data_IF_191291329225
#
_entry.id   IF_191291329225
#
_cell.length_a   1.000
_cell.length_b   1.000
_cell.length_c   1.000
_cell.angle_alpha   90.00
_cell.angle_beta   90.00
_cell.angle_gamma   90.00
#
_symmetry.space_group_name_H-M   'P 1'
#
loop_
_entity.id
_entity.type
_entity.pdbx_description
1 polymer ?
#
# COMPACT_ATOMS: atom_id res chain seq x y z
N UNK A 1 -1.69 40.17 36.32
CA UNK A 1 -1.43 38.63 35.74
C UNK A 1 -2.16 38.44 34.44
N UNK A 2 -1.81 38.87 33.64
CA UNK A 2 -2.64 38.54 32.64
C UNK A 2 -2.45 37.05 31.43
N UNK A 3 -3.37 36.42 32.07
CA UNK A 3 -3.45 34.78 31.30
C UNK A 3 -3.42 35.19 29.67
N UNK A 4 -2.11 34.74 28.66
CA UNK A 4 -2.28 34.64 27.37
C UNK A 4 -3.25 33.66 27.15
N UNK A 5 -4.58 33.19 26.82
CA UNK A 5 -5.21 32.36 25.72
C UNK A 5 -4.53 32.39 24.67
N UNK A 6 -3.44 31.05 24.49
CA UNK A 6 -3.22 30.37 23.28
C UNK A 6 -4.44 30.07 21.98
N UNK A 7 -3.65 30.91 21.06
CA UNK A 7 -4.38 31.07 19.74
C UNK A 7 -4.69 29.59 19.46
N UNK A 8 -6.32 28.76 19.62
CA UNK A 8 -6.54 28.01 18.99
C UNK A 8 -6.28 27.62 17.53
N UNK A 9 -5.07 27.46 17.23
CA UNK A 9 -5.06 27.25 15.35
C UNK A 9 -6.36 26.71 14.96
N UNK A 10 -6.87 27.52 14.18
CA UNK A 10 -8.07 27.22 13.76
C UNK A 10 -7.43 26.04 12.36
N UNK A 11 -8.06 25.03 12.50
CA UNK A 11 -7.56 23.64 11.37
C UNK A 11 -8.92 24.32 10.07
N UNK A 12 -8.64 24.45 8.79
CA UNK A 12 -9.00 25.01 8.08
C UNK A 12 -10.24 23.72 8.10
N UNK A 13 -11.76 23.53 7.84
CA UNK A 13 -12.36 22.64 7.92
C UNK A 13 -13.32 23.11 6.03
N UNK A 14 -13.30 22.03 5.09
CA UNK A 14 -13.94 22.28 4.09
C UNK A 14 -15.38 21.46 4.31
N UNK A 15 -16.27 22.04 3.83
CA UNK A 15 -17.70 21.86 4.44
C UNK A 15 -18.64 21.05 3.23
N UNK A 16 -17.63 21.29 1.47
CA UNK A 16 -18.58 21.07 0.45
C UNK A 16 -17.64 20.76 0.11
N UNK A 17 -18.24 19.80 -1.40
CA UNK A 17 -17.22 19.14 -2.57
C UNK A 17 -16.66 19.87 -3.28
N UNK A 18 -17.09 20.89 -3.31
CA UNK A 18 -16.41 22.69 -3.93
C UNK A 18 -15.05 22.99 -3.66
N UNK A 19 -15.48 23.34 -2.50
CA UNK A 19 -13.97 23.67 -1.61
C UNK A 19 -12.94 22.66 -1.71
N UNK A 20 -13.22 20.97 -1.47
CA UNK A 20 -12.10 20.11 -1.51
C UNK A 20 -11.72 20.16 -3.35
N UNK A 21 -12.44 20.03 -3.99
CA UNK A 21 -12.05 20.15 -5.09
C UNK A 21 -11.55 21.44 -5.60
N UNK A 22 -11.92 22.57 -5.03
CA UNK A 22 -10.70 24.17 -4.89
C UNK A 22 -9.45 23.70 -4.35
N UNK A 23 -9.37 23.18 -3.25
CA UNK A 23 -8.16 22.80 -2.29
C UNK A 23 -6.76 21.70 -3.69
N UNK A 24 -7.83 21.03 -3.91
CA UNK A 24 -7.61 19.97 -5.09
C UNK A 24 -6.33 20.50 -6.10
N UNK A 25 -7.36 21.36 -7.07
CA UNK A 25 -6.71 22.45 -7.60
C UNK A 25 -5.46 23.20 -7.45
N UNK A 26 -5.54 23.96 -6.59
CA UNK A 26 -4.55 24.86 -5.54
C UNK A 26 -3.21 23.54 -5.37
N UNK A 27 -3.22 22.49 -5.22
CA UNK A 27 -2.13 21.25 -5.02
C UNK A 27 -1.83 21.39 -6.35
N UNK A 28 -2.92 20.77 -7.33
CA UNK A 28 -2.29 20.65 -8.70
C UNK A 28 -1.62 21.94 -9.25
N UNK A 29 -1.84 23.10 -8.92
CA UNK A 29 -1.09 24.05 -9.56
C UNK A 29 0.01 24.34 -9.23
N UNK A 30 -0.02 24.18 -8.19
CA UNK A 30 1.58 24.25 -7.50
C UNK A 30 2.25 23.27 -7.97
N UNK A 31 2.58 22.41 -8.28
CA UNK A 31 3.04 20.90 -9.07
C UNK A 31 3.14 21.22 -10.83
N UNK A 32 4.26 22.02 -11.14
CA UNK A 32 4.44 21.96 -12.50
C UNK A 32 4.45 20.39 -13.34
N UNK A 33 3.92 20.25 -14.64
CA UNK A 33 3.25 19.67 -15.44
C UNK A 33 3.14 18.22 -14.50
N UNK A 34 1.88 18.41 -13.20
CA UNK A 34 1.43 17.51 -13.33
C UNK A 34 0.18 16.51 -14.12
N UNK A 35 0.20 15.64 -13.57
CA UNK A 35 -0.56 14.62 -14.25
C UNK A 35 -1.01 13.68 -13.82
N UNK A 36 -2.59 13.68 -13.13
CA UNK A 36 -3.10 12.45 -12.49
C UNK A 36 -2.89 11.40 -13.09
N UNK A 37 -2.51 10.69 -11.68
CA UNK A 37 -2.16 9.18 -11.75
C UNK A 37 -3.63 8.25 -12.42
N UNK A 38 -3.67 7.01 -13.04
CA UNK A 38 -4.67 6.35 -13.44
C UNK A 38 -4.36 5.27 -11.86
N UNK A 39 -3.16 5.19 -11.19
CA UNK A 39 -3.63 4.76 -9.73
C UNK A 39 -2.87 4.68 -8.84
N UNK A 40 -2.69 5.24 -7.50
CA UNK A 40 -1.84 5.50 -6.47
C UNK A 40 -2.21 4.30 -5.53
N UNK A 41 -1.07 4.56 -4.63
CA UNK A 41 -1.03 4.07 -3.17
C UNK A 41 -0.38 4.67 -2.14
N UNK A 42 -0.76 5.09 -0.82
CA UNK A 42 0.00 5.06 -0.08
C UNK A 42 0.26 3.56 0.46
N UNK A 43 1.47 2.94 1.07
CA UNK A 43 1.70 1.95 1.60
C UNK A 43 2.55 1.55 2.86
N UNK A 44 2.99 0.82 3.47
CA UNK A 44 4.25 0.30 3.99
C UNK A 44 4.83 -0.68 3.58
N UNK A 45 6.28 -0.73 3.30
CA UNK A 45 6.88 -1.41 2.81
C UNK A 45 7.86 -2.38 4.16
N UNK A 46 8.45 -3.25 4.13
CA UNK A 46 9.75 -4.13 4.77
C UNK A 46 11.15 -4.04 3.67
N UNK A 47 12.00 -3.22 4.57
CA UNK A 47 12.90 -3.43 3.88
C UNK A 47 14.05 -4.09 3.96
N UNK A 48 14.56 -5.17 3.46
CA UNK A 48 15.70 -5.87 3.92
C UNK A 48 16.46 -5.14 4.59
N UNK A 49 18.00 -5.92 4.84
CA UNK A 49 18.89 -5.80 5.13
C UNK A 49 20.02 -4.97 4.05
N UNK A 50 19.86 -6.17 2.81
CA UNK A 50 20.36 -5.56 1.70
C UNK A 50 19.93 -4.55 1.44
N UNK A 51 19.30 -4.46 1.57
CA UNK A 51 18.15 -2.54 0.86
C UNK A 51 16.78 -3.08 -0.32
N UNK A 52 16.65 -4.60 -0.24
CA UNK A 52 15.83 -4.35 -1.30
C UNK A 52 13.98 -4.18 -0.47
N UNK A 53 13.35 -4.03 -1.40
CA UNK A 53 11.79 -4.43 -0.22
C UNK A 53 11.47 -5.57 -0.81
N UNK A 54 11.64 -6.00 0.40
CA UNK A 54 10.46 -7.26 0.35
C UNK A 54 9.01 -7.60 0.19
N UNK A 55 8.30 -6.54 0.53
CA UNK A 55 6.96 -6.89 0.86
C UNK A 55 6.23 -5.40 0.46
N UNK A 56 5.06 -5.10 0.53
CA UNK A 56 4.73 -4.06 0.46
C UNK A 56 3.26 -3.74 0.52
N UNK A 57 2.54 -3.73 1.98
CA UNK A 57 0.69 -3.09 2.51
C UNK A 57 0.83 -1.72 1.89
N UNK A 58 -0.32 -2.24 1.22
CA UNK A 58 -1.16 -1.29 0.31
C UNK A 58 -2.77 -1.07 1.45
N UNK A 59 -3.16 -0.39 2.56
CA UNK A 59 -4.33 -0.94 3.05
C UNK A 59 -5.28 -0.02 1.86
N UNK A 60 -5.29 0.79 1.11
CA UNK A 60 -6.29 1.78 0.33
C UNK A 60 -6.07 1.88 -0.88
N UNK A 61 -5.58 0.77 -1.62
CA UNK A 61 -5.34 1.11 -3.37
C UNK A 61 -6.23 1.86 -4.08
N UNK A 62 -5.89 2.74 -4.81
CA UNK A 62 -6.76 3.80 -5.40
C UNK A 62 -6.58 3.42 -7.40
N UNK A 63 -8.15 3.33 -7.60
CA UNK A 63 -8.19 3.43 -9.14
C UNK A 63 -8.91 4.75 -9.87
N UNK A 64 -8.40 5.68 -10.63
CA UNK A 64 -9.16 6.61 -11.34
C UNK A 64 -10.30 7.09 -10.35
N UNK A 65 -9.88 7.31 -8.96
CA UNK A 65 -10.68 7.81 -7.81
C UNK A 65 -9.88 8.29 -6.86
N UNK A 66 -10.64 9.44 -5.48
CA UNK A 66 -9.97 10.19 -4.89
C UNK A 66 -8.86 10.98 -5.07
N UNK A 67 -8.59 12.03 -6.28
CA UNK A 67 -7.85 12.87 -7.10
C UNK A 67 -7.00 13.71 -6.08
N UNK A 68 -7.72 14.38 -4.99
CA UNK A 68 -7.36 15.20 -3.60
C UNK A 68 -6.35 14.70 -3.07
N UNK A 69 -6.65 12.89 -2.73
CA UNK A 69 -5.47 12.46 -2.28
C UNK A 69 -4.46 11.98 -2.88
N UNK A 70 -4.84 12.33 -4.59
CA UNK A 70 -3.14 11.45 -5.24
C UNK A 70 -2.53 12.90 -5.50
N UNK A 71 -3.23 14.10 -5.10
CA UNK A 71 -2.49 15.43 -5.52
C UNK A 71 -1.59 15.79 -4.22
N UNK A 72 -2.58 14.92 -3.01
CA UNK A 72 -1.61 15.75 -1.51
C UNK A 72 -0.53 14.81 -1.28
N UNK A 73 -0.78 13.44 -2.52
CA UNK A 73 0.64 12.56 -1.77
C UNK A 73 1.29 13.17 -2.73
N UNK A 74 1.01 13.20 -3.92
CA UNK A 74 2.26 14.13 -5.24
C UNK A 74 2.88 14.82 -4.97
N UNK A 75 2.11 15.78 -4.06
CA UNK A 75 2.80 17.45 -3.30
C UNK A 75 3.82 17.14 -2.40
N UNK A 76 3.59 16.21 -1.64
CA UNK A 76 4.11 15.49 -0.72
C UNK A 76 5.84 14.45 -1.19
N UNK A 77 6.10 13.81 -2.06
CA UNK A 77 6.30 13.09 -2.59
C UNK A 77 7.16 14.06 -3.92
N UNK A 78 6.61 15.04 -4.59
CA UNK A 78 6.99 15.91 -5.78
C UNK A 78 7.39 15.21 -6.70
N UNK A 79 5.89 13.82 -6.42
CA UNK A 79 5.10 13.37 -7.95
C UNK A 79 4.81 14.36 -9.12
N UNK A 80 5.44 14.39 -10.31
CA UNK A 80 4.73 15.08 -11.20
C UNK A 80 3.75 14.29 -12.53
N UNK A 81 4.15 13.16 -13.28
CA UNK A 81 3.56 12.24 -14.09
C UNK A 81 4.22 10.98 -14.22
N UNK A 82 3.63 10.72 -14.76
CA UNK A 82 4.02 9.03 -15.27
C UNK A 82 4.08 8.09 -14.13
N UNK A 83 4.72 6.96 -14.52
CA UNK A 83 4.88 5.95 -12.98
C UNK A 83 6.11 6.29 -12.21
N UNK A 84 5.90 5.90 -10.93
CA UNK A 84 6.77 6.68 -10.00
C UNK A 84 6.84 6.23 -8.77
N UNK A 85 7.29 5.68 -7.78
CA UNK A 85 7.56 5.42 -6.38
C UNK A 85 8.09 6.47 -5.77
N UNK A 86 8.19 6.43 -4.45
CA UNK A 86 8.70 7.69 -3.63
C UNK A 86 8.64 6.95 -2.20
N UNK A 87 9.97 6.87 -1.22
CA UNK A 87 9.75 6.85 0.18
C UNK A 87 9.40 8.29 0.61
N UNK A 88 8.32 8.41 2.13
CA UNK A 88 8.08 9.40 2.55
C UNK A 88 8.62 9.11 3.97
N UNK A 89 9.15 10.56 4.08
CA UNK A 89 9.50 10.58 5.80
C UNK A 89 8.02 10.18 6.83
N UNK A 90 8.21 10.77 8.32
CA UNK A 90 7.16 11.52 9.03
C UNK A 90 6.72 12.38 8.60
N UNK A 91 7.73 13.76 8.37
CA UNK A 91 7.44 15.07 8.15
C UNK A 91 6.48 14.88 6.77
N UNK A 92 6.95 14.26 5.96
CA UNK A 92 5.97 14.34 4.79
C UNK A 92 4.75 13.82 5.14
N UNK A 93 4.27 12.68 5.85
CA UNK A 93 3.31 11.66 6.14
C UNK A 93 2.73 12.40 7.27
N UNK A 94 2.80 13.09 8.13
CA UNK A 94 1.82 14.31 8.95
C UNK A 94 1.93 15.25 7.96
N UNK A 95 2.19 15.82 6.83
CA UNK A 95 2.08 17.21 5.65
C UNK A 95 0.74 16.52 4.79
N UNK A 96 0.61 14.74 4.64
CA UNK A 96 -0.31 14.63 3.92
C UNK A 96 -1.63 13.95 4.66
N UNK A 97 -1.62 13.67 6.06
CA UNK A 97 -2.73 13.80 6.86
C UNK A 97 -3.30 14.98 7.20
N UNK A 98 -2.64 15.89 7.35
CA UNK A 98 -2.94 17.64 7.88
C UNK A 98 -3.65 18.16 6.06
N UNK A 99 -3.15 17.93 5.06
CA UNK A 99 -3.68 18.11 3.98
C UNK A 99 -5.35 17.35 3.71
N UNK A 100 -4.99 16.46 3.88
CA UNK A 100 -6.55 15.58 4.07
C UNK A 100 -7.41 16.01 5.06
N UNK A 101 -7.06 15.68 5.87
CA UNK A 101 -7.91 15.86 7.88
C UNK A 101 -9.05 17.52 7.29
N UNK A 102 -8.83 18.66 6.68
CA UNK A 102 -10.47 19.67 6.46
C UNK A 102 -11.36 18.75 5.86
N UNK A 103 -11.02 18.18 4.55
CA UNK A 103 -11.71 16.62 4.34
C UNK A 103 -13.11 16.25 4.65
N UNK A 104 -12.78 15.98 6.31
CA UNK A 104 -13.73 15.13 7.38
C UNK A 104 -14.98 15.70 7.47
N UNK A 105 -15.11 16.92 7.69
CA UNK A 105 -16.39 17.60 7.87
C UNK A 105 -17.58 17.46 6.66
N UNK A 106 -16.94 17.37 5.33
CA UNK A 106 -17.89 17.43 4.10
C UNK A 106 -18.52 15.41 4.16
N UNK A 107 -17.77 14.40 5.12
CA UNK A 107 -18.12 13.27 5.31
C UNK A 107 -18.91 12.48 6.57
N UNK A 108 -20.08 11.53 6.28
CA UNK A 108 -20.39 10.97 7.56
C UNK A 108 -19.80 9.79 8.23
N UNK A 109 -18.86 9.74 7.41
CA UNK A 109 -17.77 8.22 7.77
C UNK A 109 -16.91 8.85 7.34
N UNK A 110 -15.29 8.56 8.48
CA UNK A 110 -13.69 8.57 7.88
C UNK A 110 -13.61 8.49 6.80
N UNK A 111 -12.78 9.19 5.93
CA UNK A 111 -12.56 8.76 4.16
C UNK A 111 -11.44 7.76 3.97
N UNK A 112 -11.60 6.46 3.48
CA UNK A 112 -10.71 5.16 3.48
C UNK A 112 -9.22 5.62 3.76
N UNK A 113 -8.97 6.37 2.57
CA UNK A 113 -7.44 7.01 2.37
C UNK A 113 -7.22 8.04 3.67
N UNK A 114 -7.62 8.84 4.14
CA UNK A 114 -7.03 9.49 5.39
C UNK A 114 -7.13 8.53 6.66
N UNK A 115 -8.43 7.39 6.80
CA UNK A 115 -8.07 6.80 7.71
C UNK A 115 -6.78 5.35 7.88
N UNK A 116 -6.45 4.87 6.06
CA UNK A 116 -5.36 4.66 6.23
C UNK A 116 -3.98 5.16 6.44
N UNK A 117 -4.16 6.50 5.97
CA UNK A 117 -3.14 7.25 6.13
C UNK A 117 -2.82 7.52 7.59
N UNK A 118 -3.50 7.71 8.79
CA UNK A 118 -3.81 7.73 9.82
C UNK A 118 -3.02 6.34 10.54
N UNK A 119 -3.52 5.44 10.63
CA UNK A 119 -3.14 3.61 10.27
C UNK A 119 -1.34 4.03 9.95
N UNK A 120 -1.45 4.39 9.07
CA UNK A 120 0.31 3.80 8.62
C UNK A 120 1.11 4.99 9.43
N UNK A 121 0.54 6.11 9.93
CA UNK A 121 1.28 7.31 10.73
C UNK A 121 1.66 6.42 11.99
N UNK A 122 0.44 5.79 12.62
CA UNK A 122 0.56 5.35 13.61
C UNK A 122 1.48 3.71 13.97
N UNK A 123 2.12 3.13 12.86
CA UNK A 123 2.58 2.11 12.54
C UNK A 123 4.42 2.18 12.45
N UNK A 124 4.27 3.65 12.18
CA UNK A 124 5.95 4.44 12.16
C UNK A 124 6.24 4.55 13.37
N UNK A 125 5.31 4.73 14.59
CA UNK A 125 5.99 4.50 16.02
C UNK A 125 5.86 3.22 16.43
N UNK A 126 5.31 1.95 15.75
CA UNK A 126 5.41 0.75 16.29
C UNK A 126 6.55 0.40 16.39
N UNK A 127 7.28 -1.11 16.38
CA UNK A 127 8.34 -1.56 16.72
C UNK A 127 8.76 -2.12 15.10
N UNK A 128 9.95 -1.98 14.73
CA UNK A 128 9.72 -2.27 13.41
C UNK A 128 9.89 -3.60 13.69
N UNK A 129 9.46 -4.34 11.60
CA UNK A 129 9.36 -5.96 11.59
C UNK A 129 10.25 -6.38 11.57
N UNK A 130 10.58 -7.58 12.07
CA UNK A 130 11.59 -8.63 12.16
C UNK A 130 12.79 -8.68 11.85
N UNK A 131 12.22 -9.15 10.03
CA UNK A 131 13.18 -9.02 8.74
C UNK A 131 14.03 -8.21 8.43
N UNK A 132 13.50 -6.67 8.76
CA UNK A 132 14.09 -5.56 8.49
C UNK A 132 13.59 -4.02 9.32
N UNK A 133 13.32 -3.08 8.25
CA UNK A 133 13.25 -1.78 8.44
C UNK A 133 11.68 -1.65 8.02
N UNK A 134 11.39 -0.74 8.43
CA UNK A 134 9.23 -0.57 7.95
C UNK A 134 9.67 1.20 7.52
N UNK A 135 9.52 1.26 5.80
CA UNK A 135 9.46 2.33 5.24
C UNK A 135 8.14 2.59 4.52
N UNK A 136 7.41 3.95 4.79
CA UNK A 136 6.21 4.20 4.24
C UNK A 136 6.47 4.41 2.85
N UNK A 137 5.63 4.32 1.82
CA UNK A 137 5.74 4.33 0.35
C UNK A 137 4.84 4.76 0.03
N UNK A 138 4.94 6.31 -1.33
CA UNK A 138 3.73 6.27 -2.23
C UNK A 138 4.13 5.53 -3.05
N UNK A 139 2.79 5.03 -3.93
CA UNK A 139 3.55 4.72 -5.65
C UNK A 139 2.39 5.34 -6.29
N UNK A 140 2.36 5.51 -8.01
CA UNK A 140 1.45 5.97 -8.78
C UNK A 140 2.00 5.36 -9.96
N UNK A 141 0.96 5.26 -10.66
CA UNK A 141 1.12 4.33 -11.96
C UNK A 141 0.14 5.38 -13.21
N UNK A 142 1.13 6.10 -14.01
CA UNK A 142 0.29 6.79 -14.84
C UNK A 142 -0.25 6.12 -15.81
N UNK A 143 -0.04 5.11 -16.19
CA UNK A 143 -0.81 4.52 -17.15
C UNK A 143 -0.75 2.76 -17.00
N UNK A 144 -1.83 2.16 -16.65
CA UNK A 144 -1.58 0.90 -16.63
C UNK A 144 -1.20 -0.09 -17.77
N UNK A 145 -1.30 0.21 -18.57
CA UNK A 145 -0.56 -0.40 -19.49
C UNK A 145 0.99 -0.51 -19.61
N UNK A 146 1.44 0.42 -18.65
CA UNK A 146 3.24 0.42 -18.60
C UNK A 146 3.58 -0.62 -17.56
N UNK A 147 4.94 -0.56 -17.71
CA UNK A 147 5.09 -2.26 -16.96
C UNK A 147 6.15 -1.67 -15.96
N UNK A 148 5.42 -2.53 -14.90
CA UNK A 148 6.03 -2.61 -13.30
C UNK A 148 7.96 -1.92 -13.41
N UNK A 149 8.04 -0.89 -12.83
CA UNK A 149 9.20 0.02 -12.56
C UNK A 149 9.97 -0.40 -11.68
N UNK A 150 9.71 -1.05 -10.29
CA UNK A 150 10.58 -1.57 -9.14
C UNK A 150 9.65 -2.29 -8.06
N UNK A 151 9.99 -3.17 -7.06
CA UNK A 151 9.04 -4.11 -6.37
C UNK A 151 7.61 -2.96 -5.76
N UNK A 152 7.93 -1.63 -5.56
CA UNK A 152 6.22 -0.98 -4.62
C UNK A 152 5.32 -0.65 -5.54
N UNK A 153 6.28 -0.46 -6.80
CA UNK A 153 4.76 -0.48 -8.04
C UNK A 153 4.26 -1.75 -8.24
N UNK A 154 4.80 -3.18 -8.11
CA UNK A 154 4.62 -4.32 -8.54
C UNK A 154 3.43 -4.50 -7.27
N UNK A 155 3.57 -4.22 -6.64
CA UNK A 155 2.87 -5.13 -5.07
C UNK A 155 1.72 -3.59 -5.11
N UNK A 156 1.66 -2.81 -6.08
CA UNK A 156 0.53 -1.77 -5.98
C UNK A 156 -0.42 -2.48 -6.82
N UNK A 157 0.08 -2.84 -8.29
CA UNK A 157 -0.05 -3.46 -9.20
C UNK A 157 -1.16 -4.85 -8.70
N UNK A 158 -0.25 -5.71 -7.62
CA UNK A 158 -0.69 -7.03 -6.96
C UNK A 158 -2.16 -6.34 -6.03
N UNK A 159 -1.91 -5.87 -5.23
CA UNK A 159 -3.16 -4.80 -4.43
C UNK A 159 -4.66 -4.57 -5.61
N UNK A 160 -3.92 -4.28 -6.71
CA UNK A 160 -5.41 -3.48 -7.30
C UNK A 160 -6.05 -5.07 -7.69
N UNK A 161 -5.30 -5.94 -8.58
CA UNK A 161 -5.86 -6.82 -8.98
C UNK A 161 -6.60 -7.74 -7.62
N UNK A 162 -5.61 -8.40 -6.66
CA UNK A 162 -6.28 -9.04 -5.01
C UNK A 162 -7.94 -7.86 -4.75
N UNK A 163 -8.00 -6.61 -5.03
CA UNK A 163 -8.80 -5.84 -3.94
C UNK A 163 -10.09 -5.73 -5.27
N UNK A 164 -9.83 -6.43 -6.65
CA UNK A 164 -10.44 -6.66 -7.77
C UNK A 164 -10.70 -5.15 -8.39
N UNK A 165 -9.94 -4.04 -8.29
CA UNK A 165 -10.44 -3.09 -8.81
C UNK A 165 -10.04 -3.09 -10.20
N UNK A 166 -9.14 -3.85 -10.64
CA UNK A 166 -9.20 -4.50 -11.76
C UNK A 166 -9.17 -6.08 -12.09
N UNK A 167 -9.83 -5.90 -13.82
CA UNK A 167 -9.73 -7.77 -13.86
C UNK A 167 -8.19 -7.88 -14.12
N UNK A 168 -7.91 -9.25 -13.98
CA UNK A 168 -6.94 -10.08 -15.10
C UNK A 168 -6.72 -9.57 -16.23
N UNK A 169 -5.22 -9.09 -15.98
CA UNK A 169 -4.66 -8.52 -17.57
C UNK A 169 -5.14 -6.76 -17.49
N UNK A 170 -6.14 -6.45 -16.58
CA UNK A 170 -6.21 -5.00 -16.99
C UNK A 170 -5.17 -4.15 -16.26
N UNK A 171 -4.08 -4.33 -15.97
CA UNK A 171 -2.45 -4.01 -15.65
C UNK A 171 -1.91 -4.61 -15.68
N UNK A 172 -0.84 -3.84 -16.54
CA UNK A 172 0.41 -4.82 -17.10
C UNK A 172 1.29 -5.32 -16.23
N UNK A 173 1.66 -6.15 -15.68
CA UNK A 173 2.71 -7.20 -14.74
C UNK A 173 3.92 -7.53 -15.14
N UNK A 174 4.18 -7.52 -16.65
CA UNK A 174 4.95 -7.74 -17.59
C UNK A 174 6.76 -7.39 -17.01
N UNK A 175 7.42 -8.61 -16.51
CA UNK A 175 8.55 -8.32 -16.24
C UNK A 175 8.81 -8.19 -14.72
N UNK A 176 7.64 -8.84 -13.85
CA UNK A 176 7.35 -8.35 -12.75
C UNK A 176 8.12 -8.79 -11.72
N UNK A 177 8.53 -10.67 -12.31
CA UNK A 177 9.48 -11.42 -11.58
C UNK A 177 10.91 -10.69 -11.44
N UNK A 178 11.23 -10.01 -11.93
CA UNK A 178 12.56 -9.01 -12.11
C UNK A 178 12.32 -8.07 -11.34
N UNK A 179 11.47 -7.75 -11.07
CA UNK A 179 11.44 -6.39 -10.29
C UNK A 179 11.14 -6.97 -8.56
N UNK A 180 10.60 -8.17 -8.24
CA UNK A 180 10.11 -9.19 -7.05
C UNK A 180 11.52 -9.83 -6.00
N UNK A 181 11.74 -9.71 -5.32
CA UNK A 181 12.78 -10.49 -4.61
C UNK A 181 11.98 -11.61 -3.92
N UNK A 182 13.25 -12.59 -4.03
CA UNK A 182 12.84 -13.80 -3.26
C UNK A 182 12.78 -13.96 -1.09
N UNK A 183 11.76 -14.11 -1.31
CA UNK A 183 11.52 -13.69 0.03
C UNK A 183 11.12 -14.93 1.12
N UNK A 184 11.55 -15.20 2.24
CA UNK A 184 11.31 -16.56 3.17
C UNK A 184 10.01 -15.64 4.10
N UNK A 185 8.88 -16.24 3.36
CA UNK A 185 7.79 -15.60 4.39
C UNK A 185 7.20 -16.81 5.31
N UNK A 186 7.29 -15.74 6.87
CA UNK A 186 7.01 -16.53 8.01
C UNK A 186 6.22 -15.64 8.86
N UNK A 187 5.81 -16.44 9.94
CA UNK A 187 4.11 -15.97 10.57
C UNK A 187 5.20 -14.94 12.14
N UNK A 188 6.42 -14.22 11.85
CA UNK A 188 7.07 -12.98 11.50
C UNK A 188 7.09 -11.99 10.70
N UNK A 189 6.59 -12.26 9.71
CA UNK A 189 6.65 -11.52 8.18
C UNK A 189 7.88 -11.97 7.59
N UNK A 190 8.59 -10.87 6.05
CA UNK A 190 9.12 -11.49 5.17
C UNK A 190 10.63 -11.04 5.90
N UNK A 191 11.14 -12.03 5.23
CA UNK A 191 12.88 -12.34 5.72
C UNK A 191 13.29 -12.30 3.89
N UNK A 192 14.86 -11.89 4.28
CA UNK A 192 16.07 -11.99 2.96
C UNK A 192 15.77 -13.39 2.76
N UNK A 193 16.54 -14.16 2.09
CA UNK A 193 16.68 -15.41 1.95
C UNK A 193 18.28 -15.64 2.45
N UNK A 194 19.01 -14.44 2.24
CA UNK A 194 20.39 -14.54 2.61
C UNK A 194 20.53 -14.08 4.23
N UNK A 195 20.86 -15.06 4.71
CA UNK A 195 21.05 -14.35 6.59
C UNK A 195 19.78 -15.24 7.17
N UNK A 196 19.21 -15.80 6.17
CA UNK A 196 17.74 -16.17 7.67
C UNK A 196 18.05 -17.08 8.62
N UNK A 197 18.51 -17.87 8.21
CA UNK A 197 18.72 -18.94 9.11
C UNK A 197 19.67 -18.12 10.44
N UNK A 198 20.22 -18.01 10.47
CA UNK A 198 21.05 -16.76 11.52
C UNK A 198 19.89 -16.30 12.10
N UNK A 199 18.32 -15.36 11.21
CA UNK A 199 17.84 -14.42 11.99
C UNK A 199 16.75 -15.80 12.65
N UNK A 200 16.62 -16.32 11.99
CA UNK A 200 15.53 -18.04 12.80
C UNK A 200 16.47 -18.48 14.36
N UNK A 201 17.53 -18.88 13.91
CA UNK A 201 18.20 -19.23 15.45
C UNK A 201 18.14 -17.45 16.29
N UNK A 202 17.95 -16.35 16.15
CA UNK A 202 17.89 -15.49 17.20
C UNK A 202 16.45 -15.32 17.69
N UNK A 203 15.68 -15.65 16.66
CA UNK A 203 14.16 -15.54 17.11
C UNK A 203 13.88 -16.82 17.87
N UNK A 204 14.58 -17.98 17.81
CA UNK A 204 14.60 -19.31 18.22
C UNK A 204 15.11 -19.20 19.71
N UNK A 205 16.23 -17.82 20.19
CA UNK A 205 16.98 -17.65 21.19
C UNK A 205 15.72 -16.69 22.09
N UNK A 206 15.04 -15.58 21.44
CA UNK A 206 14.05 -14.76 21.81
C UNK A 206 12.86 -15.93 22.59
N UNK A 207 12.59 -17.60 22.47
CA UNK A 207 11.65 -17.89 22.65
C UNK A 207 10.71 -17.76 21.82
N UNK A 208 10.69 -17.51 20.40
CA UNK A 208 9.74 -17.21 19.62
C UNK A 208 9.70 -18.83 18.64
N UNK A 209 8.80 -18.96 18.01
CA UNK A 209 8.56 -20.27 17.28
C UNK A 209 8.10 -19.99 15.77
N UNK A 210 9.03 -20.49 14.99
CA UNK A 210 9.34 -19.57 14.09
C UNK A 210 8.75 -20.82 12.83
N UNK A 211 7.65 -20.17 12.21
CA UNK A 211 7.27 -21.04 10.77
C UNK A 211 7.62 -20.62 9.53
N UNK A 212 8.11 -21.14 9.07
CA UNK A 212 8.44 -21.08 7.27
C UNK A 212 7.16 -21.07 6.54
N UNK A 213 6.07 -20.69 5.97
CA UNK A 213 5.35 -20.42 5.56
C UNK A 213 5.12 -20.87 3.99
N UNK A 214 6.72 -20.02 3.46
CA UNK A 214 6.69 -20.45 2.17
C UNK A 214 8.10 -19.53 1.78
N UNK A 215 8.86 -20.21 0.11
CA UNK A 215 10.13 -19.56 -0.26
C UNK A 215 9.78 -18.85 -1.27
N UNK A 216 9.25 -17.72 -2.15
CA UNK A 216 9.06 -17.28 -3.10
C UNK A 216 9.33 -15.84 -2.99
N UNK A 217 8.31 -15.09 -4.64
CA UNK A 217 8.63 -13.80 -5.11
C UNK A 217 7.04 -13.25 -4.61
N UNK A 218 6.57 -14.29 -4.63
CA UNK A 218 4.89 -13.89 -4.27
C UNK A 218 4.56 -14.44 -2.56
N UNK A 219 3.60 -13.46 -2.37
CA UNK A 219 2.95 -13.44 -0.92
C UNK A 219 1.67 -14.56 -0.91
N UNK A 220 1.23 -15.26 0.08
CA UNK A 220 -0.37 -15.34 -0.26
C UNK A 220 -1.29 -13.90 -0.24
N UNK A 221 -2.28 -14.06 -0.72
CA UNK A 221 -2.94 -12.86 -1.12
C UNK A 221 -3.71 -12.99 0.49
N UNK A 222 -3.77 -13.52 1.27
CA UNK A 222 -4.42 -13.90 2.80
C UNK A 222 -3.63 -12.65 3.74
N UNK A 223 -2.48 -12.88 3.26
CA UNK A 223 -1.42 -12.12 4.11
C UNK A 223 -1.99 -10.81 4.29
N UNK A 224 -2.01 -9.96 3.07
CA UNK A 224 -2.23 -8.57 2.71
C UNK A 224 -3.73 -8.34 2.16
N UNK A 225 -4.73 -8.93 1.36
CA UNK A 225 -5.88 -8.74 0.89
C UNK A 225 -6.89 -9.98 1.72
N UNK A 226 -7.93 -10.12 2.33
CA UNK A 226 -9.33 -10.81 2.25
C UNK A 226 -10.13 -10.28 1.55
N UNK A 227 -10.23 -10.60 0.50
CA UNK A 227 -11.54 -10.65 -0.06
C UNK A 227 -13.16 -10.98 -0.06
N UNK A 228 -13.92 -9.67 0.10
CA UNK A 228 -15.60 -10.51 0.67
C UNK A 228 -16.18 -11.28 -0.33
N UNK A 229 -17.05 -12.21 0.31
CA UNK A 229 -18.15 -13.32 -0.36
C UNK A 229 -16.83 -13.81 -1.30
N UNK A 230 -15.72 -14.60 -0.48
CA UNK A 230 -14.82 -15.93 -1.00
C UNK A 230 -14.45 -17.34 0.22
N UNK A 231 -14.20 -18.04 -0.24
CA UNK A 231 -13.89 -19.53 0.60
C UNK A 231 -12.80 -19.37 0.21
N UNK A 232 -11.55 -19.78 1.34
CA UNK A 232 -10.42 -20.34 0.65
C UNK A 232 -9.86 -21.17 1.54
N UNK A 233 -9.51 -22.16 1.35
CA UNK A 233 -9.66 -23.32 2.24
C UNK A 233 -8.14 -23.50 2.83
N UNK A 234 -7.32 -23.57 1.67
CA UNK A 234 -5.37 -23.08 1.81
C UNK A 234 -4.91 -21.93 1.69
N UNK A 235 -4.59 -20.97 2.08
CA UNK A 235 -4.38 -19.63 1.94
C UNK A 235 -3.18 -19.97 1.09
N UNK A 236 -2.18 -21.24 0.80
CA UNK A 236 -0.85 -21.08 0.13
C UNK A 236 -1.25 -21.38 -1.24
N UNK A 237 -2.54 -22.00 -1.59
CA UNK A 237 -3.31 -21.59 -2.73
C UNK A 237 -3.58 -20.67 -3.70
N UNK A 238 -3.12 -19.77 -3.09
CA UNK A 238 -3.48 -18.53 -4.01
C UNK A 238 -2.54 -17.04 -3.46
N UNK A 239 -2.35 -16.82 -4.73
CA UNK A 239 -1.13 -15.50 -4.55
C UNK A 239 -1.65 -14.54 -4.61
N UNK A 240 -1.02 -13.41 -3.99
CA UNK A 240 -0.81 -12.18 -3.95
C UNK A 240 -1.15 -11.56 -5.54
N UNK A 241 -2.42 -10.62 -6.32
CA UNK A 241 -2.11 -10.32 -7.23
C UNK A 241 -3.55 -11.57 -7.87
N UNK A 242 -4.19 -12.66 -7.43
CA UNK A 242 -5.45 -13.27 -7.72
C UNK A 242 -6.52 -12.14 -7.51
N UNK A 243 -7.92 -12.52 -8.96
CA UNK A 243 -8.39 -11.75 -9.15
C UNK A 243 -10.08 -12.85 -8.29
N UNK A 244 -9.84 -13.10 -7.23
CA UNK A 244 -11.11 -13.68 -6.64
C UNK A 244 -12.56 -13.02 -6.78
N UNK A 245 -13.60 -13.31 -7.49
CA UNK A 245 -15.08 -12.94 -7.78
C UNK A 245 -15.75 -12.78 -6.71
N UNK A 246 -16.83 -12.64 -5.96
CA UNK A 246 -17.72 -12.89 -5.01
C UNK A 246 -18.05 -14.34 -5.11
N UNK A 247 -18.14 -15.05 -4.51
CA UNK A 247 -19.06 -16.54 -4.56
C UNK A 247 -18.01 -17.68 -4.76
N UNK A 248 -16.83 -17.45 -4.97
CA UNK A 248 -15.36 -18.09 -5.35
C UNK A 248 -15.11 -18.62 -4.13
N UNK A 249 -15.29 -20.38 -4.38
CA UNK A 249 -14.44 -20.85 -3.42
C UNK A 249 -13.27 -21.62 -3.67
N UNK A 250 -12.17 -21.49 -3.26
CA UNK A 250 -10.83 -21.95 -3.68
C UNK A 250 -11.07 -23.52 -2.39
N UNK A 251 -10.69 -24.34 -3.02
CA UNK A 251 -10.79 -25.93 -2.49
C UNK A 251 -9.09 -25.88 -2.18
N UNK A 252 -9.02 -26.86 -0.87
CA UNK A 252 -7.54 -27.42 -0.74
C UNK A 252 -6.33 -27.61 -1.94
N UNK A 253 -6.90 -28.58 -3.36
CA UNK A 253 -6.45 -28.78 -4.16
C UNK A 253 -6.78 -27.90 -5.77
N UNK A 254 -7.56 -26.22 -5.40
CA UNK A 254 -7.74 -25.17 -6.27
C UNK A 254 -6.32 -24.31 -6.01
N UNK A 255 -6.11 -23.47 -6.90
CA UNK A 255 -4.52 -23.22 -6.95
C UNK A 255 -4.94 -21.87 -7.75
N UNK A 256 -5.00 -20.76 -7.64
CA UNK A 256 -4.84 -19.42 -8.41
C UNK A 256 -3.88 -18.58 -8.45
N UNK A 257 -3.19 -18.11 -9.29
CA UNK A 257 -1.64 -17.22 -9.80
C UNK A 257 -2.04 -15.89 -9.49
N UNK A 258 -1.35 -14.86 -9.24
CA UNK A 258 -1.80 -13.44 -9.93
C UNK A 258 -1.80 -13.56 -11.46
N UNK A 259 -2.72 -12.42 -11.48
CA UNK A 259 -2.71 -12.27 -12.59
C UNK A 259 -4.29 -12.90 -13.41
N UNK A 260 -4.63 -14.20 -12.46
CA UNK A 260 -5.73 -14.97 -12.84
C UNK A 260 -6.76 -14.91 -12.08
N UNK A 261 -7.78 -15.02 -12.33
CA UNK A 261 -9.06 -14.82 -11.49
C UNK A 261 -10.16 -16.02 -11.85
N UNK A 262 -11.40 -15.26 -10.91
CA UNK A 262 -12.31 -16.73 -11.23
C UNK A 262 -13.81 -15.15 -11.08
N UNK A 263 -14.61 -15.48 -11.95
CA UNK A 263 -15.80 -14.98 -12.35
C UNK A 263 -17.15 -15.26 -11.15
N UNK A 264 -16.72 -15.95 -9.97
CA UNK A 264 -18.10 -16.59 -9.11
C UNK A 264 -18.20 -17.65 -9.16
#
# INVERSE_FOLDING_TARGET
MTTRLGSVLHVPEYNTLEEIDAARQALEASLDGYAAPAAFGLGVATRGPSGDILDVWYPQPNLDAHRFVASALAHATGHRSGTSTAPLDTAQLDAVVETLAPAEACTTMAHPNLAAARLIRRMVDAPPPRGGERVVVAAFIGSLDDDPIDAIDAYLRLHLLSTRLVAPHGVSVQGIFGKLTNVVWTNHGPFEVGGFELARGQLRADGLDVVVNGVDKFPRMTDYVIPSGVRIADASRVRMGAHLAEGTTVMHEGYCNFNAGTLG
#
